data_IF_129298606048
#
_entry.id   IF_129298606048
#
_cell.length_a   1.000
_cell.length_b   1.000
_cell.length_c   1.000
_cell.angle_alpha   90.00
_cell.angle_beta   90.00
_cell.angle_gamma   90.00
#
_symmetry.space_group_name_H-M   'P 1'
#
loop_
_entity.id
_entity.type
_entity.pdbx_description
1 polymer ?
#
# COMPACT_ATOMS: atom_id res chain seq x y z
N UNK A 1 -37.86 40.66 -25.40
CA UNK A 1 -39.21 40.16 -24.33
C UNK A 1 -40.03 39.33 -24.28
N UNK A 2 -39.31 38.44 -23.60
CA UNK A 2 -40.11 37.14 -23.78
C UNK A 2 -40.62 36.56 -22.82
N UNK A 3 -42.37 37.00 -23.10
CA UNK A 3 -43.09 36.76 -21.80
C UNK A 3 -43.26 34.85 -21.86
N UNK A 4 -43.00 34.77 -20.90
CA UNK A 4 -43.17 33.33 -20.71
C UNK A 4 -44.04 33.05 -19.88
N UNK A 5 -45.33 32.08 -20.70
CA UNK A 5 -46.99 31.89 -20.31
C UNK A 5 -46.55 30.88 -18.77
N UNK A 6 -47.19 31.51 -18.20
CA UNK A 6 -47.77 30.35 -16.58
C UNK A 6 -47.87 29.22 -17.02
N UNK A 7 -48.20 28.33 -18.08
CA UNK A 7 -48.12 26.53 -17.94
C UNK A 7 -46.46 26.70 -18.35
N UNK A 8 -45.35 27.24 -18.87
CA UNK A 8 -44.64 26.67 -19.00
C UNK A 8 -43.82 26.23 -17.35
N UNK A 9 -43.90 27.89 -16.53
CA UNK A 9 -43.43 27.76 -15.58
C UNK A 9 -43.32 26.56 -14.43
N UNK A 10 -45.13 26.19 -14.57
CA UNK A 10 -45.50 24.54 -13.50
C UNK A 10 -44.81 23.25 -14.42
N UNK A 11 -45.01 23.42 -15.98
CA UNK A 11 -44.02 22.46 -16.24
C UNK A 11 -42.21 21.92 -16.39
N UNK A 12 -41.69 23.14 -15.86
CA UNK A 12 -40.54 23.17 -15.64
C UNK A 12 -40.08 22.84 -14.36
N UNK A 13 -41.08 23.23 -13.03
CA UNK A 13 -40.69 23.14 -12.16
C UNK A 13 -41.16 21.38 -11.63
N UNK A 14 -42.16 20.92 -12.60
CA UNK A 14 -42.58 19.67 -12.31
C UNK A 14 -41.27 19.00 -12.57
N UNK A 15 -40.75 18.66 -13.74
CA UNK A 15 -39.56 18.32 -14.21
C UNK A 15 -38.20 18.21 -13.38
N UNK A 16 -38.18 19.67 -12.73
CA UNK A 16 -37.12 19.86 -11.65
C UNK A 16 -37.57 18.64 -10.27
N UNK A 17 -38.40 18.68 -10.01
CA UNK A 17 -39.01 17.68 -8.92
C UNK A 17 -38.76 15.89 -8.93
N UNK A 18 -38.86 15.63 -9.83
CA UNK A 18 -38.83 14.26 -10.73
C UNK A 18 -37.34 14.15 -10.57
N UNK A 19 -36.36 15.28 -11.02
CA UNK A 19 -35.09 14.65 -10.82
C UNK A 19 -34.76 14.70 -9.57
N UNK A 20 -35.29 14.82 -8.81
CA UNK A 20 -34.46 14.71 -7.26
C UNK A 20 -34.83 13.83 -6.40
N UNK A 21 -36.10 12.92 -6.94
CA UNK A 21 -36.63 11.76 -6.51
C UNK A 21 -36.49 10.30 -6.67
N UNK A 22 -34.81 10.22 -6.92
CA UNK A 22 -34.87 8.71 -7.33
C UNK A 22 -33.27 8.29 -6.20
N UNK A 23 -33.57 7.34 -5.14
CA UNK A 23 -33.21 7.20 -4.06
C UNK A 23 -31.31 6.70 -3.97
N UNK A 24 -30.36 7.65 -3.47
CA UNK A 24 -29.61 6.63 -2.32
C UNK A 24 -28.99 5.60 -3.07
N UNK A 25 -27.43 6.13 -3.81
CA UNK A 25 -26.48 5.29 -3.36
C UNK A 25 -25.06 5.89 -4.36
N UNK A 26 -24.88 7.53 -4.20
CA UNK A 26 -23.55 7.28 -4.27
C UNK A 26 -22.44 8.47 -3.52
N UNK A 27 -22.10 7.96 -2.44
CA UNK A 27 -21.48 9.10 -1.83
C UNK A 27 -20.18 9.64 -2.52
N UNK A 28 -20.36 10.69 -2.55
CA UNK A 28 -19.36 11.42 -2.55
C UNK A 28 -17.75 10.95 -3.16
N UNK A 29 -18.23 11.37 -4.49
CA UNK A 29 -16.64 11.89 -5.13
C UNK A 29 -16.01 12.35 -5.03
N UNK A 30 -15.66 12.90 -3.78
CA UNK A 30 -14.54 14.22 -3.78
C UNK A 30 -12.92 13.27 -3.55
N UNK A 31 -12.37 13.37 -4.67
CA UNK A 31 -11.38 13.32 -4.98
C UNK A 31 -10.72 13.61 -6.44
N UNK A 32 -11.00 14.92 -6.47
CA UNK A 32 -10.17 15.78 -7.61
C UNK A 32 -8.91 16.59 -6.97
N UNK A 33 -7.85 15.21 -6.54
CA UNK A 33 -6.75 15.60 -6.09
C UNK A 33 -6.09 16.09 -7.42
N UNK A 34 -5.66 17.46 -6.89
CA UNK A 34 -4.76 17.97 -8.05
C UNK A 34 -3.61 17.40 -7.78
N UNK A 35 -2.63 17.58 -8.81
CA UNK A 35 -1.68 17.32 -9.20
C UNK A 35 -0.63 18.24 -8.00
N UNK A 36 -0.42 18.03 -7.06
CA UNK A 36 0.72 17.91 -6.35
C UNK A 36 1.82 16.97 -5.46
N UNK A 37 2.97 16.73 -5.66
CA UNK A 37 4.02 16.21 -4.60
C UNK A 37 3.51 17.00 -3.55
N UNK A 38 2.78 16.03 -2.48
CA UNK A 38 2.94 16.19 -1.73
C UNK A 38 1.79 15.52 -0.20
N UNK A 39 2.41 15.10 0.45
CA UNK A 39 1.85 14.03 1.89
C UNK A 39 -0.22 13.80 1.84
N UNK A 40 -0.15 13.60 1.18
CA UNK A 40 -1.80 13.19 1.21
C UNK A 40 -1.80 11.57 1.18
N UNK A 41 -2.78 10.70 2.32
CA UNK A 41 -2.87 9.56 2.61
C UNK A 41 -3.89 8.78 1.28
N UNK A 42 -3.36 8.09 0.30
CA UNK A 42 -4.63 7.79 -0.59
C UNK A 42 -4.59 6.13 -0.08
N UNK A 43 -6.24 5.43 -0.14
CA UNK A 43 -6.48 4.26 -0.02
C UNK A 43 -7.50 4.42 -0.32
N UNK A 44 -7.64 3.04 -1.69
CA UNK A 44 -9.08 3.07 -2.56
C UNK A 44 -9.15 1.53 -2.59
N UNK A 45 -10.11 1.11 -2.38
CA UNK A 45 -10.73 -0.19 -2.73
C UNK A 45 -11.03 -0.61 -3.92
N UNK A 46 -10.21 -1.74 -4.05
CA UNK A 46 -10.63 -2.78 -5.71
C UNK A 46 -11.33 -4.25 -5.38
N UNK A 47 -11.93 -4.13 -6.48
CA UNK A 47 -12.69 -5.66 -6.35
C UNK A 47 -11.98 -6.89 -6.26
N UNK A 48 -10.41 -6.37 -6.05
CA UNK A 48 -9.36 -7.98 -6.27
C UNK A 48 -8.25 -7.53 -4.68
N UNK A 49 -8.68 -6.21 -4.07
CA UNK A 49 -7.58 -5.53 -2.89
C UNK A 49 -8.31 -4.61 -3.10
N UNK A 50 -6.74 -3.58 -2.84
CA UNK A 50 -6.37 -2.12 -2.24
C UNK A 50 -5.86 -1.20 -3.19
N UNK A 51 -5.86 0.10 -3.59
CA UNK A 51 -4.53 0.62 -4.20
C UNK A 51 -4.12 1.80 -3.07
N UNK A 52 -2.50 1.88 -2.57
CA UNK A 52 -2.31 2.90 -1.55
C UNK A 52 -1.45 3.29 -2.21
N UNK A 53 -1.03 4.73 -1.82
CA UNK A 53 -0.08 5.26 -2.35
C UNK A 53 1.17 5.44 -1.22
N UNK A 54 2.51 5.73 -1.48
CA UNK A 54 4.00 5.76 -0.79
C UNK A 54 3.63 5.95 0.77
N UNK A 55 2.92 7.27 0.95
CA UNK A 55 2.32 7.97 2.27
C UNK A 55 1.89 7.21 3.18
N UNK A 56 0.97 6.38 2.30
CA UNK A 56 0.11 5.08 3.14
C UNK A 56 0.97 4.43 3.93
N UNK A 57 2.03 3.51 2.99
CA UNK A 57 2.69 2.54 3.42
C UNK A 57 3.42 2.93 4.65
N UNK A 58 3.92 4.33 4.40
CA UNK A 58 4.77 4.90 5.47
C UNK A 58 4.18 5.01 6.72
N UNK A 59 2.81 5.64 6.54
CA UNK A 59 2.01 5.39 7.83
C UNK A 59 1.56 4.10 8.43
N UNK A 60 1.22 3.21 7.44
CA UNK A 60 0.79 1.82 8.05
C UNK A 60 2.38 0.92 8.79
N UNK A 61 3.37 1.55 7.92
CA UNK A 61 4.64 0.73 8.84
C UNK A 61 5.34 1.42 10.07
N UNK A 62 4.48 2.72 10.58
CA UNK A 62 4.26 2.76 11.83
C UNK A 62 3.52 2.42 12.93
N UNK A 63 2.46 2.16 12.42
CA UNK A 63 1.38 1.92 13.36
C UNK A 63 1.14 -0.16 13.27
N UNK A 64 2.17 0.14 12.58
CA UNK A 64 1.87 -1.61 12.42
C UNK A 64 2.70 -2.12 13.81
N UNK A 65 2.34 -2.87 14.58
CA UNK A 65 2.42 -3.48 15.58
C UNK A 65 3.25 -5.00 15.11
N UNK A 66 3.29 -5.99 14.09
CA UNK A 66 4.52 -6.44 13.68
C UNK A 66 3.59 -8.08 13.67
N UNK A 67 2.62 -7.92 14.27
CA UNK A 67 1.59 -9.38 14.37
C UNK A 67 0.05 -9.84 13.99
N UNK A 68 0.26 -10.55 13.37
CA UNK A 68 -1.46 -10.78 12.94
C UNK A 68 -1.76 -10.05 11.93
N UNK A 69 -3.24 -9.20 11.92
CA UNK A 69 -3.50 -7.97 11.19
C UNK A 69 -3.26 -7.26 11.60
N UNK A 70 -3.21 -6.31 10.56
CA UNK A 70 -3.18 -4.44 11.29
C UNK A 70 -4.70 -3.30 10.60
N UNK A 71 -5.08 -3.03 11.49
CA UNK A 71 -5.97 -2.13 10.90
C UNK A 71 -5.46 -0.42 11.29
N UNK A 72 -5.29 -0.14 9.56
CA UNK A 72 -5.36 1.02 9.12
C UNK A 72 -6.07 2.00 8.24
N UNK A 73 -6.79 3.04 9.01
CA UNK A 73 -8.55 3.66 8.18
C UNK A 73 -8.77 3.24 8.17
N UNK A 74 -9.08 2.10 8.97
CA UNK A 74 -10.84 1.03 8.28
C UNK A 74 -10.49 -0.04 7.46
N UNK A 75 -8.93 0.13 7.08
CA UNK A 75 -8.58 -1.34 5.98
C UNK A 75 -7.66 -2.30 6.93
N UNK A 76 -8.42 -3.67 6.74
CA UNK A 76 -7.50 -4.29 7.01
C UNK A 76 -6.44 -4.87 6.65
N UNK A 77 -4.86 -5.06 6.90
CA UNK A 77 -4.01 -5.38 5.93
C UNK A 77 -3.26 -6.68 7.01
N UNK A 78 -3.51 -8.34 5.88
CA UNK A 78 -2.89 -9.64 6.47
C UNK A 78 -1.04 -9.08 6.73
N UNK A 79 -0.70 -10.28 7.17
CA UNK A 79 0.73 -10.13 7.00
C UNK A 79 1.16 -10.41 5.97
N UNK A 80 0.67 -11.42 4.85
CA UNK A 80 1.18 -11.31 3.36
C UNK A 80 1.00 -10.08 2.86
N UNK A 81 -0.01 -9.49 3.03
CA UNK A 81 -0.35 -7.64 2.42
C UNK A 81 0.57 -7.00 2.93
N UNK A 82 0.77 -6.93 4.39
CA UNK A 82 1.56 -6.38 4.62
C UNK A 82 3.14 -6.18 4.35
N UNK A 83 3.92 -7.75 4.33
CA UNK A 83 5.30 -8.33 3.47
C UNK A 83 5.20 -7.00 2.07
N UNK A 84 4.14 -7.58 0.88
CA UNK A 84 4.08 -6.82 -0.24
C UNK A 84 3.88 -5.25 -0.23
N UNK A 85 3.24 -4.83 0.82
CA UNK A 85 3.27 -3.50 0.93
C UNK A 85 4.68 -2.77 1.07
N UNK A 86 5.34 -3.66 1.96
CA UNK A 86 6.68 -2.62 2.79
C UNK A 86 7.38 -2.93 1.34
N UNK A 87 7.76 -4.31 0.75
CA UNK A 87 8.49 -4.34 -0.07
C UNK A 87 8.71 -3.80 -1.62
N UNK A 88 7.27 -3.78 -1.71
CA UNK A 88 7.29 -2.64 -3.20
C UNK A 88 7.46 -0.87 -2.69
N UNK A 89 6.93 -1.12 -1.39
CA UNK A 89 7.67 0.90 -0.63
C UNK A 89 8.72 1.25 -0.81
N UNK A 90 9.91 0.10 0.19
CA UNK A 90 10.93 0.07 -0.32
C UNK A 90 11.79 0.37 -1.37
N UNK A 91 10.62 -0.17 -2.46
CA UNK A 91 11.60 -0.28 -4.19
C UNK A 91 11.24 0.88 -4.89
N UNK A 92 9.94 1.39 -4.26
CA UNK A 92 9.47 3.11 -4.94
C UNK A 92 10.44 4.03 -4.18
N UNK A 93 10.86 3.44 -3.16
CA UNK A 93 11.71 4.79 -2.09
C UNK A 93 13.11 4.89 -2.94
N UNK A 94 13.84 3.43 -3.56
CA UNK A 94 15.18 3.42 -3.81
C UNK A 94 14.96 3.87 -5.39
N UNK A 95 13.64 3.58 -6.18
CA UNK A 95 13.64 4.53 -7.79
C UNK A 95 13.07 5.80 -7.55
N UNK A 96 12.56 6.60 -6.85
CA UNK A 96 11.88 7.49 -6.43
C UNK A 96 10.55 7.90 -7.38
N UNK A 97 9.86 6.47 -7.32
CA UNK A 97 8.52 6.49 -7.87
C UNK A 97 7.65 7.04 -6.80
N UNK A 98 6.56 7.51 -7.27
CA UNK A 98 5.12 8.09 -6.63
C UNK A 98 4.06 7.41 -6.56
N UNK A 99 4.40 6.39 -7.75
CA UNK A 99 2.96 5.59 -8.07
C UNK A 99 2.24 4.88 -6.80
N UNK A 100 1.09 4.31 -7.34
CA UNK A 100 -0.37 3.48 -6.26
C UNK A 100 0.28 2.09 -6.62
N UNK A 101 0.49 1.71 -5.08
CA UNK A 101 0.60 -0.18 -4.93
C UNK A 101 -0.88 -0.32 -4.67
N UNK A 102 -0.65 -1.24 -5.99
CA UNK A 102 -1.89 -2.39 -6.54
C UNK A 102 -1.52 -3.56 -5.57
N UNK A 103 -2.24 -3.24 -4.31
CA UNK A 103 -2.16 -4.88 -3.11
C UNK A 103 -3.43 -5.86 -3.83
N UNK A 104 -3.16 -6.75 -4.03
CA UNK A 104 -4.04 -7.92 -4.04
C UNK A 104 -4.19 -9.29 -3.04
N UNK A 105 -5.32 -9.63 -2.89
CA UNK A 105 -5.10 -10.97 -1.67
C UNK A 105 -3.98 -11.75 -2.06
N UNK A 106 -2.67 -11.84 -0.78
CA UNK A 106 -1.82 -12.69 -0.63
C UNK A 106 -2.45 -13.78 0.41
N UNK A 107 -1.70 -15.37 -0.52
CA UNK A 107 -1.80 -16.22 0.51
C UNK A 107 -0.48 -16.27 1.36
N UNK A 108 -0.86 -17.09 2.60
CA UNK A 108 0.39 -16.95 3.35
C UNK A 108 1.61 -17.72 2.85
N UNK A 109 2.91 -18.02 3.39
CA UNK A 109 3.65 -19.16 2.69
C UNK A 109 3.48 -20.59 3.46
N UNK A 110 3.27 -21.43 2.72
CA UNK A 110 3.50 -23.04 2.76
C UNK A 110 4.30 -23.50 3.75
N UNK A 111 5.49 -23.64 3.35
CA UNK A 111 6.61 -23.87 4.60
C UNK A 111 7.57 -22.94 4.54
N UNK A 112 7.28 -21.52 5.93
CA UNK A 112 8.19 -20.58 6.37
C UNK A 112 9.74 -21.16 6.31
N UNK A 113 10.61 -21.08 6.26
CA UNK A 113 12.35 -21.22 6.72
C UNK A 113 13.14 -20.05 7.01
N UNK A 114 14.18 -20.36 7.63
CA UNK A 114 15.10 -19.29 7.68
C UNK A 114 15.38 -18.67 8.89
N UNK A 115 16.78 -18.52 9.07
CA UNK A 115 16.70 -17.69 10.42
C UNK A 115 18.60 -16.67 10.28
N UNK A 116 17.56 -15.46 10.66
CA UNK A 116 19.20 -14.44 10.66
C UNK A 116 19.47 -14.27 12.28
N UNK A 117 21.17 -14.42 12.49
CA UNK A 117 21.78 -14.42 13.70
C UNK A 117 22.12 -13.23 14.39
N UNK A 118 22.43 -12.38 13.40
CA UNK A 118 22.98 -10.95 12.98
C UNK A 118 23.36 -10.73 11.80
N UNK A 119 22.50 -9.18 10.99
CA UNK A 119 23.56 -9.13 9.81
C UNK A 119 23.13 -8.01 9.86
N UNK A 120 24.65 -6.74 9.45
CA UNK A 120 24.42 -5.69 8.52
C UNK A 120 23.75 -5.91 7.01
N UNK A 121 22.95 -5.21 6.87
CA UNK A 121 22.12 -5.26 5.63
C UNK A 121 22.61 -3.31 4.68
N UNK A 122 23.12 -4.07 3.48
CA UNK A 122 23.35 -2.75 2.77
C UNK A 122 21.87 -2.09 2.21
N UNK A 123 22.22 -0.66 1.78
CA UNK A 123 20.69 -0.27 1.14
C UNK A 123 20.70 -1.06 -0.56
N UNK A 124 21.91 -1.67 -0.99
CA UNK A 124 21.97 -2.60 -2.39
C UNK A 124 21.01 -3.69 -2.10
N UNK A 125 21.07 -4.37 -0.77
CA UNK A 125 20.88 -5.44 -0.28
C UNK A 125 19.19 -5.71 -0.35
N UNK A 126 18.86 -4.99 0.93
CA UNK A 126 17.35 -5.00 1.09
C UNK A 126 16.38 -4.73 0.32
N UNK A 127 17.07 -3.99 -1.17
CA UNK A 127 15.89 -3.29 -2.09
C UNK A 127 16.26 -4.57 -3.08
N UNK A 128 17.19 -5.08 -3.23
CA UNK A 128 17.14 -6.41 -3.97
C UNK A 128 16.24 -7.53 -3.41
N UNK A 129 16.43 -7.74 -2.49
CA UNK A 129 15.45 -8.60 -1.41
C UNK A 129 13.96 -8.01 -1.64
N UNK A 130 13.81 -7.01 -1.22
CA UNK A 130 12.48 -6.15 -1.71
C UNK A 130 11.91 -6.38 -3.20
N UNK A 131 12.82 -6.21 -3.90
CA UNK A 131 12.33 -6.55 -5.73
C UNK A 131 11.85 -8.06 -5.80
N UNK A 132 12.43 -8.94 -5.56
CA UNK A 132 12.40 -10.54 -5.88
C UNK A 132 11.39 -10.54 -4.94
N UNK A 133 10.74 -10.22 -3.78
CA UNK A 133 10.03 -10.87 -2.37
C UNK A 133 8.53 -9.84 -3.33
N UNK A 134 8.45 -9.00 -3.45
CA UNK A 134 6.79 -8.28 -4.14
C UNK A 134 6.85 -9.35 -5.64
N UNK A 135 8.06 -9.24 -6.29
CA UNK A 135 7.69 -10.13 -8.03
C UNK A 135 7.35 -11.67 -7.43
N UNK A 136 7.79 -12.31 -6.83
CA UNK A 136 7.18 -13.49 -5.92
C UNK A 136 6.23 -14.03 -5.69
N UNK A 137 5.53 -12.82 -4.76
CA UNK A 137 4.02 -12.38 -4.79
C UNK A 137 3.30 -12.26 -5.84
N UNK A 138 3.44 -11.76 -6.63
CA UNK A 138 2.90 -11.29 -7.83
C UNK A 138 2.84 -12.16 -8.75
N UNK A 139 3.60 -12.71 -8.87
CA UNK A 139 3.63 -14.34 -10.11
C UNK A 139 2.53 -15.72 -9.44
N UNK A 140 3.18 -15.46 -8.08
CA UNK A 140 2.49 -16.77 -7.31
C UNK A 140 1.66 -16.42 -6.54
N UNK A 141 0.85 -15.33 -6.36
CA UNK A 141 -0.24 -14.79 -5.33
C UNK A 141 -0.12 -15.01 -4.06
N UNK A 142 1.21 -15.32 -3.29
CA UNK A 142 1.36 -15.24 -2.03
C UNK A 142 2.68 -15.04 -2.06
N UNK A 143 2.63 -15.40 0.08
CA UNK A 143 4.03 -15.10 0.12
C UNK A 143 5.49 -16.55 -0.37
N UNK A 144 6.55 -15.88 -0.60
CA UNK A 144 7.79 -17.20 -0.38
C UNK A 144 7.84 -17.46 0.88
N UNK A 145 8.48 -18.74 0.75
CA UNK A 145 8.66 -19.45 1.87
C UNK A 145 10.07 -18.89 2.87
N UNK A 146 10.57 -18.63 1.96
CA UNK A 146 11.98 -17.75 2.66
C UNK A 146 11.98 -16.56 1.11
N UNK A 147 13.28 -15.77 1.99
CA UNK A 147 14.02 -14.47 1.45
C UNK A 147 15.20 -14.79 1.42
N UNK A 148 16.16 -14.89 0.58
CA UNK A 148 17.78 -14.59 0.88
C UNK A 148 18.00 -13.51 0.38
N UNK A 149 19.20 -13.31 1.14
CA UNK A 149 20.32 -12.09 1.33
C UNK A 149 21.30 -12.94 -0.30
N UNK A 150 21.17 -11.60 -0.85
CA UNK A 150 22.75 -12.40 -1.95
C UNK A 150 23.39 -11.95 -2.19
N UNK A 151 24.24 -12.29 -0.70
CA UNK A 151 25.72 -11.84 -0.60
C UNK A 151 26.31 -13.53 -0.08
N UNK A 152 27.89 -13.56 -0.47
CA UNK A 152 28.25 -15.21 -0.14
C UNK A 152 28.09 -15.66 1.47
N UNK A 153 27.42 -16.42 2.03
CA UNK A 153 27.57 -17.17 2.91
C UNK A 153 26.06 -16.27 4.15
N UNK A 154 25.38 -15.63 3.26
CA UNK A 154 24.23 -14.87 4.19
C UNK A 154 23.18 -16.44 3.98
N UNK A 155 22.33 -16.44 5.82
CA UNK A 155 21.31 -17.76 5.70
C UNK A 155 20.22 -16.86 4.64
N UNK A 156 19.25 -17.67 4.53
CA UNK A 156 17.80 -17.43 3.83
C UNK A 156 17.16 -16.92 5.65
N UNK A 157 15.95 -15.91 5.04
CA UNK A 157 15.65 -15.06 6.30
C UNK A 157 14.07 -15.76 6.03
N UNK A 158 13.12 -15.71 7.25
CA UNK A 158 12.15 -15.95 6.83
C UNK A 158 11.02 -14.69 6.86
N UNK A 159 9.62 -15.14 6.04
CA UNK A 159 9.20 -13.79 5.08
C UNK A 159 8.48 -12.69 6.53
N UNK A 160 8.80 -13.20 7.47
CA UNK A 160 7.92 -12.37 8.94
C UNK A 160 9.11 -11.74 8.97
N UNK A 161 10.06 -12.38 9.07
CA UNK A 161 11.96 -11.49 9.16
C UNK A 161 12.04 -10.06 8.43
N UNK A 162 11.86 -10.43 7.01
CA UNK A 162 11.62 -9.83 5.89
C UNK A 162 10.42 -8.49 6.14
N UNK A 163 9.48 -8.89 6.31
CA UNK A 163 8.61 -8.33 6.64
C UNK A 163 9.03 -6.97 7.49
N UNK A 164 9.67 -7.24 8.68
CA UNK A 164 10.24 -6.59 9.63
C UNK A 164 11.41 -5.82 9.74
N UNK A 165 12.55 -6.62 8.40
CA UNK A 165 13.40 -5.71 8.06
C UNK A 165 12.65 -4.06 7.03
N UNK A 166 11.85 -4.75 6.20
CA UNK A 166 11.42 -3.53 5.36
C UNK A 166 10.53 -2.87 6.16
N UNK A 167 9.80 -2.88 6.98
CA UNK A 167 9.19 -2.24 7.83
C UNK A 167 9.88 -0.92 8.47
N UNK A 168 11.35 -1.68 9.26
CA UNK A 168 12.46 -0.60 9.48
C UNK A 168 13.03 0.30 8.68
N UNK A 169 13.58 -0.40 7.63
CA UNK A 169 13.57 0.64 6.31
C UNK A 169 12.70 1.58 6.11
N UNK A 170 11.24 1.38 5.65
CA UNK A 170 10.52 2.27 5.89
C UNK A 170 9.78 3.41 6.98
N UNK A 171 10.26 3.12 8.28
CA UNK A 171 10.32 3.56 9.48
C UNK A 171 11.66 4.91 9.39
N UNK A 172 12.77 4.17 9.23
CA UNK A 172 13.95 5.28 9.47
C UNK A 172 13.88 6.17 8.12
N UNK A 173 13.65 5.86 6.45
CA UNK A 173 13.45 6.71 5.91
C UNK A 173 12.65 7.74 6.05
N UNK A 174 11.14 7.56 6.55
CA UNK A 174 10.18 8.76 7.49
C UNK A 174 10.47 9.31 8.17
N UNK A 175 11.84 9.20 9.14
CA UNK A 175 12.09 9.90 10.18
C UNK A 175 13.26 10.46 9.67
N UNK A 176 14.38 10.09 8.55
CA UNK A 176 15.40 10.89 7.95
C UNK A 176 15.34 11.53 6.79
N UNK A 177 14.59 11.08 6.02
CA UNK A 177 14.31 11.19 4.60
C UNK A 177 15.72 10.86 3.87
N UNK A 178 16.28 9.37 4.36
CA UNK A 178 17.34 8.70 3.66
C UNK A 178 17.18 6.88 3.92
N UNK A 179 17.55 6.61 3.07
CA UNK A 179 17.51 4.79 2.59
C UNK A 179 18.54 4.62 4.05
N UNK A 180 18.32 3.90 5.24
CA UNK A 180 19.28 3.60 6.22
C UNK A 180 20.19 2.19 5.49
N UNK A 181 21.21 2.29 6.29
CA UNK A 181 22.09 0.64 6.30
C UNK A 181 21.55 0.29 8.47
N UNK A 182 21.02 -1.09 7.76
CA UNK A 182 20.23 -2.05 8.52
C UNK A 182 21.68 -2.46 9.38
N UNK A 183 21.44 -2.21 10.79
CA UNK A 183 22.26 -2.79 11.39
C UNK A 183 21.89 -3.28 12.56
N UNK A 184 22.22 -4.63 13.23
CA UNK A 184 21.74 -5.82 13.97
C UNK A 184 20.22 -6.19 14.06
N UNK A 185 19.94 -6.68 12.72
CA UNK A 185 18.08 -7.54 12.71
C UNK A 185 17.80 -8.16 13.89
#
# INVERSE_FOLDING_TARGET
>A
MIEVSDRTILVIVAVMVILAGAAVALQLMDTCSTSGAGDDVIIKKADDGYYLNLQAALELAEMDTGNGTVNYRSFNFTGPQRLYIYSRAVVMIGFNDTGMIHVRNYGGPEDPYGYLDTATLTESEYLDMAERTYTWMESHGRSPNHVGIYVEGSPDITPDLAEKIFREVLIEYRRTGKLPEITGV
#
